data_IF_448754047460
#
_entry.id   IF_448754047460
#
_cell.length_a   1.000
_cell.length_b   1.000
_cell.length_c   1.000
_cell.angle_alpha   90.00
_cell.angle_beta   90.00
_cell.angle_gamma   90.00
#
_symmetry.space_group_name_H-M   'P 1'
#
loop_
_entity.id
_entity.type
_entity.pdbx_description
1 polymer ?
#
# COMPACT_ATOMS: atom_id res chain seq x y z
N UNK A 1 -1.96 -7.82 19.01
CA UNK A 1 -2.70 -7.21 17.52
C UNK A 1 -3.84 -7.40 17.87
N UNK A 2 -4.06 -5.47 17.20
CA UNK A 2 -5.42 -5.28 17.19
C UNK A 2 -6.19 -5.41 16.15
N UNK A 3 -8.00 -5.87 16.43
CA UNK A 3 -8.44 -6.10 15.51
C UNK A 3 -9.20 -4.24 14.48
N UNK A 4 -9.26 -4.38 13.39
CA UNK A 4 -9.81 -3.24 13.25
C UNK A 4 -11.28 -2.51 14.09
N UNK A 5 -11.90 -1.90 14.44
CA UNK A 5 -12.44 -0.93 15.13
C UNK A 5 -13.69 -0.81 14.05
N UNK A 6 -14.23 -0.71 12.94
CA UNK A 6 -14.88 -0.40 12.02
C UNK A 6 -15.12 -1.46 10.75
N UNK A 7 -15.42 -2.08 10.76
CA UNK A 7 -15.35 -2.49 9.27
C UNK A 7 -16.99 -2.76 8.16
N UNK A 8 -16.76 -2.90 7.20
CA UNK A 8 -17.50 -2.52 5.70
C UNK A 8 -17.46 -4.13 5.32
N UNK A 9 -18.93 -5.11 5.23
CA UNK A 9 -18.70 -5.94 4.71
C UNK A 9 -19.69 -6.03 3.36
N UNK A 10 -19.01 -6.54 2.38
CA UNK A 10 -19.46 -7.02 1.16
C UNK A 10 -19.97 -8.23 0.55
N UNK A 11 -21.09 -8.75 0.78
CA UNK A 11 -21.47 -10.33 0.72
C UNK A 11 -22.83 -10.49 0.23
N UNK A 12 -22.96 -11.02 -0.29
CA UNK A 12 -24.12 -11.62 -1.27
C UNK A 12 -24.77 -12.78 -0.68
N UNK A 13 -24.25 -13.85 0.47
CA UNK A 13 -24.62 -14.69 0.90
C UNK A 13 -25.39 -14.59 2.49
N UNK A 14 -26.57 -14.47 2.32
CA UNK A 14 -27.11 -13.94 3.82
C UNK A 14 -26.83 -15.05 4.78
N UNK A 15 -26.44 -16.31 5.15
CA UNK A 15 -25.96 -16.83 6.27
C UNK A 15 -24.54 -16.06 6.18
N UNK A 16 -23.69 -16.20 5.66
CA UNK A 16 -22.59 -15.84 5.59
C UNK A 16 -22.03 -14.32 6.32
N UNK A 17 -23.11 -13.13 5.73
CA UNK A 17 -23.11 -12.22 6.44
C UNK A 17 -23.74 -12.10 7.95
N UNK A 18 -24.39 -13.24 8.10
CA UNK A 18 -24.98 -13.26 9.79
C UNK A 18 -23.66 -13.88 10.53
N UNK A 19 -23.17 -14.78 10.20
CA UNK A 19 -21.79 -15.54 10.78
C UNK A 19 -21.08 -14.64 10.78
N UNK A 20 -20.42 -13.82 9.71
CA UNK A 20 -19.75 -12.46 9.63
C UNK A 20 -20.07 -11.33 10.72
N UNK A 21 -21.07 -11.12 11.04
CA UNK A 21 -21.82 -9.62 12.00
C UNK A 21 -21.62 -10.57 13.17
N UNK A 22 -22.23 -11.91 13.76
CA UNK A 22 -22.37 -12.68 15.02
C UNK A 22 -20.47 -12.29 15.56
N UNK A 23 -19.88 -12.94 14.54
CA UNK A 23 -18.40 -13.30 14.47
C UNK A 23 -17.78 -11.80 14.97
N UNK A 24 -17.88 -10.88 14.61
CA UNK A 24 -17.42 -9.24 14.62
C UNK A 24 -17.65 -9.00 15.86
N UNK A 25 -19.05 -9.15 16.39
CA UNK A 25 -19.89 -8.54 17.53
C UNK A 25 -18.98 -9.14 18.35
N UNK A 26 -19.31 -10.50 18.51
CA UNK A 26 -18.34 -10.98 19.89
C UNK A 26 -16.80 -11.06 20.13
N UNK A 27 -16.16 -10.18 19.11
CA UNK A 27 -14.37 -9.69 19.02
C UNK A 27 -14.82 -8.45 19.18
N UNK A 28 -15.26 -7.55 19.22
CA UNK A 28 -15.78 -6.33 19.98
C UNK A 28 -15.03 -5.60 18.74
N UNK A 29 -15.82 -5.63 17.20
CA UNK A 29 -15.33 -5.08 16.15
C UNK A 29 -16.91 -4.23 15.60
N UNK A 30 -17.29 -3.43 15.33
CA UNK A 30 -17.95 -2.83 14.67
C UNK A 30 -18.07 -2.83 13.11
N UNK A 31 -19.45 -3.50 13.23
CA UNK A 31 -19.79 -3.87 11.76
C UNK A 31 -20.58 -2.53 11.08
N UNK A 32 -20.15 -1.36 10.59
CA UNK A 32 -20.44 -0.36 9.96
C UNK A 32 -21.61 0.15 8.73
N UNK A 33 -21.24 -1.38 8.12
CA UNK A 33 -22.06 -1.60 6.77
C UNK A 33 -21.91 -3.18 6.70
N UNK A 34 -23.51 -3.71 5.40
CA UNK A 34 -22.95 -4.77 5.22
C UNK A 34 -24.10 -4.83 4.14
N UNK A 35 -23.45 -4.99 2.76
CA UNK A 35 -23.76 -4.81 1.57
C UNK A 35 -23.84 -5.70 0.90
N UNK A 36 -24.89 -6.37 -0.09
CA UNK A 36 -24.63 -7.43 -0.91
C UNK A 36 -24.19 -7.46 -2.58
N UNK A 37 -23.98 -5.94 -2.99
CA UNK A 37 -23.91 -5.61 -4.05
C UNK A 37 -23.15 -4.15 -4.37
N UNK A 38 -22.32 -3.91 -5.58
CA UNK A 38 -21.73 -2.08 -5.25
C UNK A 38 -22.37 -1.58 -5.40
N UNK A 39 -23.01 -1.36 -6.25
CA UNK A 39 -24.15 0.20 -6.21
C UNK A 39 -24.52 0.69 -4.44
N UNK A 40 -24.79 -0.29 -3.98
CA UNK A 40 -25.64 0.21 -2.11
C UNK A 40 -24.08 0.43 -0.80
N UNK A 41 -23.04 -0.29 -1.83
CA UNK A 41 -22.05 0.00 -1.29
C UNK A 41 -21.13 1.43 -1.05
N UNK A 42 -21.06 1.80 -2.57
CA UNK A 42 -20.40 2.80 -3.22
C UNK A 42 -21.22 4.02 -2.74
N UNK A 43 -22.43 3.78 -2.64
CA UNK A 43 -23.53 4.88 -2.00
C UNK A 43 -23.84 4.92 -0.32
N UNK A 44 -23.46 3.73 0.22
CA UNK A 44 -23.05 4.17 1.39
C UNK A 44 -21.88 4.86 2.25
N UNK A 45 -20.67 4.18 1.33
CA UNK A 45 -19.00 4.63 1.46
C UNK A 45 -19.19 6.41 1.41
N UNK A 46 -19.86 7.02 0.62
CA UNK A 46 -19.84 8.76 0.85
C UNK A 46 -20.52 9.24 2.57
N UNK A 47 -20.69 8.12 3.28
CA UNK A 47 -21.44 8.54 4.44
C UNK A 47 -20.68 7.43 5.78
N UNK A 48 -20.33 6.69 5.01
CA UNK A 48 -19.66 5.59 6.54
C UNK A 48 -18.05 5.57 6.14
N UNK A 49 -17.38 5.69 7.55
CA UNK A 49 -16.24 5.99 7.96
C UNK A 49 -16.12 4.36 8.49
N UNK A 50 -14.61 3.90 7.58
CA UNK A 50 -14.37 2.35 8.02
C UNK A 50 -12.86 2.49 8.14
N UNK A 51 -12.24 0.96 8.63
CA UNK A 51 -11.00 0.74 9.04
C UNK A 51 -10.70 0.22 8.09
N UNK A 52 -11.75 -1.10 7.64
CA UNK A 52 -11.19 -2.36 6.84
C UNK A 52 -12.63 -2.31 5.93
N UNK A 53 -13.06 -3.25 4.70
CA UNK A 53 -13.32 -3.84 4.03
C UNK A 53 -13.37 -5.13 3.90
N UNK A 54 -14.42 -6.38 4.15
CA UNK A 54 -14.46 -7.26 4.00
C UNK A 54 -15.05 -7.50 2.53
N UNK A 55 -14.51 -8.18 1.79
CA UNK A 55 -15.27 -8.13 0.26
C UNK A 55 -15.40 -9.55 -0.20
N UNK A 56 -15.99 -9.75 -0.44
CA UNK A 56 -16.59 -11.32 -1.70
C UNK A 56 -16.33 -10.45 -3.00
N UNK A 57 -15.63 -11.87 -3.30
CA UNK A 57 -15.74 -11.26 -5.63
C UNK A 57 -16.62 -11.81 -5.75
N UNK A 58 -17.52 -12.88 -5.62
CA UNK A 58 -18.96 -12.83 -6.23
C UNK A 58 -19.73 -12.29 -5.08
N UNK A 59 -20.49 -10.94 -5.43
CA UNK A 59 -21.63 -10.08 -5.50
C UNK A 59 -22.22 -10.47 -6.20
N UNK A 60 -24.04 -9.65 -5.65
CA UNK A 60 -25.05 -9.82 -6.49
C UNK A 60 -24.70 -8.35 -7.54
N UNK A 61 -24.97 -8.42 -8.88
CA UNK A 61 -25.14 -7.33 -9.93
C UNK A 61 -24.31 -7.83 -10.92
N UNK A 62 -24.18 -6.86 -11.88
CA UNK A 62 -23.09 -6.42 -13.18
C UNK A 62 -22.42 -6.51 -12.75
N UNK A 63 -21.25 -5.72 -11.54
CA UNK A 63 -20.07 -5.12 -10.91
C UNK A 63 -19.61 -6.40 -9.76
N UNK A 64 -18.65 -6.71 -9.68
CA UNK A 64 -18.63 -7.96 -9.21
C UNK A 64 -17.21 -7.05 -8.18
N UNK A 65 -16.80 -8.20 -6.99
CA UNK A 65 -16.18 -7.67 -5.99
C UNK A 65 -14.75 -7.17 -6.15
N UNK A 66 -14.26 -7.23 -7.63
CA UNK A 66 -12.94 -6.67 -7.71
C UNK A 66 -12.83 -5.22 -8.54
N UNK A 67 -14.29 -5.33 -9.43
CA UNK A 67 -14.43 -4.15 -10.10
C UNK A 67 -14.80 -2.75 -9.31
N UNK A 68 -15.58 -3.84 -7.87
CA UNK A 68 -15.56 -2.66 -6.75
C UNK A 68 -14.84 -1.93 -6.13
N UNK A 69 -13.38 -2.97 -5.85
CA UNK A 69 -12.55 -2.95 -5.31
C UNK A 69 -12.01 -1.63 -5.84
N UNK A 70 -12.04 -1.90 -7.12
CA UNK A 70 -11.14 -1.08 -7.72
C UNK A 70 -11.35 0.54 -7.79
N UNK A 71 -12.97 0.55 -7.97
CA UNK A 71 -13.68 1.64 -8.20
C UNK A 71 -13.71 2.63 -6.61
N UNK A 72 -13.66 1.66 -5.23
CA UNK A 72 -13.18 2.40 -4.19
C UNK A 72 -12.34 3.00 -3.84
N UNK A 73 -10.91 1.92 -4.44
CA UNK A 73 -8.96 2.65 -4.11
C UNK A 73 -9.02 3.79 -5.38
N UNK A 74 -10.10 3.87 -6.43
CA UNK A 74 -9.29 5.13 -6.92
C UNK A 74 -9.65 6.79 -6.04
N UNK A 75 -10.84 6.52 -5.11
CA UNK A 75 -11.37 7.00 -4.39
C UNK A 75 -11.12 7.63 -2.89
N UNK A 76 -11.01 5.81 -1.96
CA UNK A 76 -10.57 6.17 -1.13
C UNK A 76 -9.63 4.97 -0.57
N UNK A 77 -8.21 4.97 0.51
CA UNK A 77 -7.50 4.70 1.19
C UNK A 77 -7.99 3.71 1.99
N UNK A 78 -9.22 2.86 1.78
CA UNK A 78 -9.39 1.46 2.63
C UNK A 78 -8.42 0.18 2.71
N UNK A 79 -7.91 -0.15 3.64
CA UNK A 79 -7.76 -1.57 3.90
C UNK A 79 -9.09 -2.58 3.34
N UNK A 80 -8.73 -3.63 1.92
CA UNK A 80 -9.61 -4.14 1.48
C UNK A 80 -9.05 -5.90 1.71
N UNK A 81 -9.47 -6.52 2.41
CA UNK A 81 -9.35 -8.13 2.39
C UNK A 81 -10.43 -9.17 1.52
N UNK A 82 -10.07 -9.23 0.84
CA UNK A 82 -10.94 -10.26 -0.15
C UNK A 82 -11.35 -11.76 0.50
N UNK A 83 -12.65 -12.18 0.27
CA UNK A 83 -12.96 -13.03 0.16
C UNK A 83 -13.09 -14.47 -1.12
N UNK A 84 -12.42 -14.87 -1.28
CA UNK A 84 -12.37 -16.30 -2.48
C UNK A 84 -13.00 -17.42 -2.04
N UNK A 85 -13.74 -17.71 -3.10
CA UNK A 85 -14.07 -19.57 -3.42
C UNK A 85 -13.10 -20.49 -4.35
N UNK A 86 -11.50 -19.51 -4.37
CA UNK A 86 -10.62 -19.98 -4.93
C UNK A 86 -10.95 -21.34 -6.19
N UNK A 87 -11.07 -20.27 -7.12
CA UNK A 87 -11.17 -21.51 -8.42
C UNK A 87 -10.34 -20.49 -9.80
N UNK A 88 -9.80 -19.54 -9.77
CA UNK A 88 -9.51 -18.86 -11.25
C UNK A 88 -8.13 -18.38 -11.39
N UNK A 89 -7.42 -18.77 -12.12
CA UNK A 89 -5.59 -18.39 -12.05
C UNK A 89 -5.90 -16.94 -12.95
N UNK A 90 -6.72 -16.63 -14.05
CA UNK A 90 -7.39 -15.34 -14.45
C UNK A 90 -7.48 -14.26 -13.28
N UNK A 91 -8.75 -14.46 -12.62
CA UNK A 91 -9.21 -13.88 -11.15
C UNK A 91 -7.80 -13.24 -9.95
N UNK A 92 -7.09 -14.72 -10.03
CA UNK A 92 -6.01 -14.36 -8.58
C UNK A 92 -5.24 -13.17 -9.16
N UNK A 93 -4.65 -12.73 -10.69
CA UNK A 93 -3.62 -12.00 -11.53
C UNK A 93 -3.99 -10.92 -11.34
N UNK A 94 -5.82 -10.50 -11.58
CA UNK A 94 -6.15 -8.99 -11.52
C UNK A 94 -6.27 -8.59 -9.83
N UNK A 95 -6.60 -9.74 -9.13
CA UNK A 95 -6.53 -9.25 -7.40
C UNK A 95 -5.03 -8.66 -7.31
N UNK A 96 -4.30 -9.40 -7.25
CA UNK A 96 -2.95 -8.89 -7.04
C UNK A 96 -2.70 -8.01 -7.51
N UNK A 97 -2.70 -7.30 -8.92
CA UNK A 97 -2.60 -5.59 -9.43
C UNK A 97 -3.78 -4.81 -8.44
N UNK A 98 -4.13 -5.13 -7.53
CA UNK A 98 -4.91 -4.57 -6.35
C UNK A 98 -4.30 -4.30 -5.46
N UNK A 99 -3.34 -4.83 -5.35
CA UNK A 99 -2.24 -4.98 -3.88
C UNK A 99 -3.37 -4.82 -2.53
N UNK A 100 -3.83 -6.04 -2.59
CA UNK A 100 -5.03 -5.47 -1.35
C UNK A 100 -3.98 -6.00 -0.39
N UNK A 101 -4.96 -6.19 1.09
CA UNK A 101 -4.21 -6.37 2.45
C UNK A 101 -3.95 -7.87 2.69
N UNK A 102 -5.07 -8.94 2.54
CA UNK A 102 -5.27 -10.23 2.46
C UNK A 102 -6.48 -10.51 1.49
N UNK A 103 -6.30 -12.15 1.27
CA UNK A 103 -7.51 -12.72 1.21
C UNK A 103 -7.45 -13.73 2.10
N UNK A 104 -8.93 -14.65 1.57
CA UNK A 104 -9.29 -15.16 2.61
C UNK A 104 -10.50 -16.59 2.18
N UNK A 105 -9.77 -17.97 1.95
CA UNK A 105 -10.33 -18.82 0.81
C UNK A 105 -11.49 -19.20 1.62
N UNK A 106 -12.71 -19.64 0.73
CA UNK A 106 -13.77 -20.30 1.52
C UNK A 106 -13.57 -21.70 1.18
N UNK A 107 -13.96 -22.70 1.81
CA UNK A 107 -14.61 -22.60 3.36
C UNK A 107 -13.43 -21.85 4.36
N UNK A 108 -14.35 -21.31 5.33
CA UNK A 108 -13.38 -20.58 6.27
C UNK A 108 -13.87 -21.16 7.89
N UNK A 109 -13.01 -20.68 8.69
CA UNK A 109 -13.22 -20.50 10.02
C UNK A 109 -13.09 -19.14 10.90
N UNK A 110 -14.44 -18.99 11.59
CA UNK A 110 -14.04 -17.40 12.38
C UNK A 110 -12.57 -17.54 13.36
N UNK A 111 -11.63 -18.25 13.49
CA UNK A 111 -10.54 -18.31 13.56
C UNK A 111 -9.81 -17.82 12.05
N UNK A 112 -9.56 -18.82 11.40
CA UNK A 112 -8.96 -17.83 9.97
C UNK A 112 -9.56 -16.36 9.49
N UNK A 113 -10.56 -16.10 9.80
CA UNK A 113 -10.86 -14.43 9.30
C UNK A 113 -9.96 -13.94 10.26
N UNK A 114 -10.28 -14.21 11.60
CA UNK A 114 -9.69 -13.02 12.54
C UNK A 114 -8.47 -12.72 12.80
N UNK A 115 -7.28 -13.91 12.18
CA UNK A 115 -6.07 -14.10 12.27
C UNK A 115 -6.05 -13.10 10.58
N UNK A 116 -6.11 -13.43 10.01
CA UNK A 116 -6.28 -12.57 8.25
C UNK A 116 -6.33 -11.05 8.60
N UNK A 117 -7.47 -10.86 9.32
CA UNK A 117 -7.83 -9.03 9.93
C UNK A 117 -6.62 -9.09 10.42
N UNK A 118 -6.67 -9.61 11.34
CA UNK A 118 -5.02 -8.87 12.21
C UNK A 118 -4.44 -8.66 11.61
N UNK A 119 -3.64 -9.64 10.52
CA UNK A 119 -2.48 -9.58 9.78
C UNK A 119 -2.53 -8.24 8.90
N UNK A 120 -3.84 -7.89 8.19
CA UNK A 120 -4.18 -7.11 7.34
C UNK A 120 -3.92 -5.63 7.73
N UNK A 121 -4.89 -5.62 8.51
CA UNK A 121 -4.62 -4.52 9.69
C UNK A 121 -3.75 -3.81 10.10
N UNK A 122 -2.88 -4.86 10.62
CA UNK A 122 -1.33 -4.25 11.28
C UNK A 122 -0.31 -3.96 9.54
N UNK A 123 -0.62 -4.57 8.37
CA UNK A 123 -0.18 -3.68 7.55
C UNK A 123 -0.65 -2.39 6.95
N UNK A 124 -1.96 -2.26 7.36
CA UNK A 124 -2.51 -1.01 6.61
C UNK A 124 -1.98 -0.22 7.71
N UNK A 125 -2.34 -0.34 9.26
CA UNK A 125 -1.46 0.25 9.89
C UNK A 125 -0.25 1.22 9.99
N UNK A 126 0.97 -0.10 9.55
CA UNK A 126 2.02 0.75 9.26
C UNK A 126 2.48 1.58 7.58
N UNK A 127 1.30 0.91 6.92
CA UNK A 127 1.42 2.01 5.54
C UNK A 127 0.47 3.21 6.03
N UNK A 128 -0.45 3.61 6.45
CA UNK A 128 -1.09 4.53 6.91
C UNK A 128 -0.32 5.00 8.23
N UNK A 129 0.52 4.65 8.81
CA UNK A 129 1.33 5.69 9.34
C UNK A 129 2.46 6.51 8.84
N UNK A 130 3.27 5.55 8.19
CA UNK A 130 4.00 5.79 6.95
C UNK A 130 3.07 7.01 6.39
N UNK A 131 2.58 7.06 5.68
CA UNK A 131 1.36 8.18 5.14
C UNK A 131 1.14 9.48 6.17
N UNK A 132 0.69 8.86 7.69
CA UNK A 132 0.18 9.69 8.64
C UNK A 132 1.57 10.46 8.99
N UNK A 133 2.59 10.26 8.93
CA UNK A 133 3.87 10.75 9.65
C UNK A 133 4.05 12.39 8.55
N UNK A 134 2.90 12.57 7.62
CA UNK A 134 3.01 13.67 6.67
C UNK A 134 1.74 14.90 7.15
N UNK A 135 0.73 15.03 8.26
CA UNK A 135 -0.02 15.72 8.57
C UNK A 135 0.45 16.27 10.17
N UNK A 136 1.46 16.67 10.14
CA UNK A 136 2.48 17.80 10.93
C UNK A 136 2.31 19.13 9.60
N UNK A 137 1.43 20.22 10.01
CA UNK A 137 1.57 21.68 9.34
C UNK A 137 3.38 22.46 8.98
N UNK A 138 4.25 21.08 9.08
CA UNK A 138 5.59 21.87 8.85
C UNK A 138 5.93 20.94 7.20
N UNK A 139 6.41 21.81 6.26
CA UNK A 139 6.61 21.70 5.38
C UNK A 139 8.08 20.54 5.00
N UNK A 140 7.47 19.31 4.58
CA UNK A 140 8.08 18.07 4.70
C UNK A 140 9.06 17.69 3.52
N UNK A 141 9.15 18.79 2.93
CA UNK A 141 10.20 19.32 1.75
C UNK A 141 11.61 19.34 1.68
N UNK A 142 12.59 17.94 1.98
CA UNK A 142 13.43 17.99 1.80
C UNK A 142 14.40 18.78 0.92
N UNK A 143 14.89 19.46 1.12
CA UNK A 143 15.99 20.26 0.38
C UNK A 143 17.17 19.74 0.46
N UNK A 144 17.40 19.42 -0.75
CA UNK A 144 18.67 18.44 -0.84
C UNK A 144 19.94 19.42 -1.36
N UNK A 145 19.45 20.11 -2.35
CA UNK A 145 21.20 20.96 -2.51
C UNK A 145 19.71 22.38 -3.43
N UNK A 146 20.90 23.39 -3.61
CA UNK A 146 20.26 24.69 -4.60
C UNK A 146 19.42 24.47 -5.64
N UNK A 147 19.25 23.20 -6.28
CA UNK A 147 18.46 22.49 -7.36
C UNK A 147 16.98 21.49 -6.94
N UNK A 148 17.64 20.77 -6.01
CA UNK A 148 16.94 19.88 -5.95
C UNK A 148 16.07 19.66 -4.75
N UNK A 149 14.78 19.28 -4.66
CA UNK A 149 14.03 19.33 -3.56
C UNK A 149 13.03 18.26 -3.42
N UNK A 150 13.17 17.36 -2.42
CA UNK A 150 12.14 15.93 -2.29
C UNK A 150 10.99 16.16 -1.26
N UNK A 151 9.21 16.02 -2.16
CA UNK A 151 8.48 16.25 -1.05
C UNK A 151 8.48 14.79 -0.71
N UNK A 152 8.11 14.76 0.22
CA UNK A 152 7.87 13.35 0.96
C UNK A 152 7.16 13.21 0.50
N UNK A 153 5.83 13.64 0.87
CA UNK A 153 4.40 13.68 0.79
C UNK A 153 3.83 13.36 -0.67
N UNK A 154 4.56 13.82 -1.95
CA UNK A 154 4.12 13.62 -2.98
C UNK A 154 5.00 12.18 -3.57
N UNK A 155 6.11 11.99 -2.98
CA UNK A 155 6.83 11.23 -3.66
C UNK A 155 7.40 11.94 -4.82
N UNK A 156 7.84 12.71 -5.03
CA UNK A 156 8.23 13.73 -6.21
C UNK A 156 9.72 14.75 -6.04
N UNK A 157 10.34 14.34 -6.92
CA UNK A 157 11.71 15.40 -6.68
C UNK A 157 11.11 16.25 -7.43
N UNK A 158 11.89 17.58 -7.63
CA UNK A 158 11.96 18.24 -8.36
C UNK A 158 13.51 19.29 -7.94
N UNK A 159 13.62 19.70 -9.52
CA UNK A 159 14.84 20.78 -10.14
C UNK A 159 14.01 21.92 -10.57
N UNK A 160 14.47 22.73 -9.69
CA UNK A 160 14.34 24.08 -9.63
C UNK A 160 12.89 24.94 -9.70
N UNK A 161 11.54 23.72 -9.07
CA UNK A 161 10.50 23.65 -8.72
C UNK A 161 9.74 23.32 -9.93
N UNK A 162 10.45 22.46 -10.68
CA UNK A 162 9.52 22.01 -11.87
C UNK A 162 9.92 19.82 -11.30
N UNK A 163 8.32 19.37 -11.63
CA UNK A 163 8.66 18.18 -10.96
C UNK A 163 9.25 17.01 -12.21
N UNK A 164 10.05 16.10 -11.79
CA UNK A 164 11.06 15.56 -12.83
C UNK A 164 10.30 13.99 -12.91
N UNK A 165 9.97 13.47 -13.88
CA UNK A 165 9.61 12.36 -14.18
C UNK A 165 10.62 11.28 -14.11
N UNK A 166 10.69 10.06 -13.61
CA UNK A 166 10.76 9.29 -12.60
C UNK A 166 10.17 7.98 -13.53
N UNK A 167 10.80 6.69 -13.56
CA UNK A 167 10.01 5.93 -13.52
C UNK A 167 10.39 5.19 -12.23
N UNK A 168 9.32 4.49 -11.75
CA UNK A 168 8.30 3.60 -10.81
C UNK A 168 10.24 3.17 -9.91
N UNK A 169 10.89 2.17 -10.14
CA UNK A 169 11.82 1.87 -9.69
C UNK A 169 13.36 3.08 -9.08
N UNK A 170 13.34 4.13 -10.43
CA UNK A 170 13.91 5.43 -10.09
C UNK A 170 13.29 5.89 -8.49
N UNK A 171 12.22 6.50 -8.69
CA UNK A 171 11.36 7.06 -7.71
C UNK A 171 11.41 6.16 -6.39
N UNK A 172 11.48 4.92 -6.48
CA UNK A 172 11.47 4.07 -4.89
C UNK A 172 12.71 4.01 -4.62
N UNK A 173 13.71 4.12 -5.33
CA UNK A 173 15.43 4.15 -4.71
C UNK A 173 15.41 5.61 -4.26
N UNK A 174 14.76 6.92 -5.01
CA UNK A 174 14.80 7.62 -3.87
C UNK A 174 13.93 8.74 -2.92
N UNK A 175 12.72 7.37 -2.83
CA UNK A 175 12.18 7.53 -1.81
C UNK A 175 12.84 6.78 -0.30
N UNK A 176 13.71 5.71 -0.83
CA UNK A 176 14.10 5.31 -0.18
C UNK A 176 15.48 5.68 0.51
N UNK A 177 15.99 6.69 -0.07
CA UNK A 177 17.59 7.26 0.27
C UNK A 177 17.28 8.86 0.87
N UNK A 178 15.91 9.41 0.24
CA UNK A 178 15.35 10.72 1.04
C UNK A 178 14.95 10.39 2.32
N UNK A 179 14.11 9.35 2.76
CA UNK A 179 13.72 8.32 4.26
C UNK A 179 15.18 9.19 4.95
N UNK A 180 16.57 8.42 3.95
CA UNK A 180 17.85 8.10 5.17
C UNK A 180 18.31 9.14 4.84
N UNK A 181 18.16 10.60 4.31
CA UNK A 181 19.00 11.52 4.02
C UNK A 181 20.20 11.98 4.79
N UNK A 182 21.55 11.67 4.39
CA UNK A 182 22.69 11.49 5.09
C UNK A 182 23.31 10.22 5.62
N UNK A 183 22.68 8.97 5.74
CA UNK A 183 22.67 7.83 6.19
C UNK A 183 22.82 7.30 5.11
N UNK A 184 23.79 5.97 4.61
CA UNK A 184 24.18 5.19 3.96
C UNK A 184 23.04 3.95 4.11
N UNK A 185 22.05 3.26 3.34
CA UNK A 185 21.52 2.83 3.04
C UNK A 185 22.32 1.31 2.65
N UNK A 186 21.96 0.53 2.92
CA UNK A 186 23.04 -0.99 2.69
C UNK A 186 22.47 -1.07 1.23
N UNK A 187 23.48 -2.47 0.42
CA UNK A 187 22.94 -3.33 -0.48
C UNK A 187 21.60 -4.02 -0.52
N UNK A 188 22.03 -4.67 0.53
CA UNK A 188 20.87 -6.24 0.70
C UNK A 188 19.53 -4.92 1.43
N UNK A 189 19.41 -4.39 2.02
CA UNK A 189 18.41 -3.14 2.16
C UNK A 189 17.65 -2.61 1.14
N UNK A 190 18.62 -1.94 -0.30
CA UNK A 190 18.14 -1.70 -1.10
C UNK A 190 17.77 -2.43 -2.01
N UNK A 191 18.15 -3.71 -2.28
CA UNK A 191 17.61 -4.59 -3.14
C UNK A 191 15.93 -5.18 -2.71
N UNK A 192 16.01 -5.73 -1.15
CA UNK A 192 15.17 -6.22 -1.04
C UNK A 192 13.42 -5.26 -1.23
N UNK A 193 13.90 -3.43 -0.83
CA UNK A 193 12.76 -2.87 -0.84
C UNK A 193 12.95 -2.41 -2.54
N UNK A 194 13.45 -2.37 -3.03
CA UNK A 194 13.16 -2.52 -4.90
C UNK A 194 12.90 -3.74 -5.84
N UNK A 195 12.86 -4.62 -5.19
CA UNK A 195 12.85 -5.89 -6.06
C UNK A 195 12.19 -6.98 -5.52
N UNK A 196 12.00 -6.67 -3.89
CA UNK A 196 11.23 -8.07 -3.14
C UNK A 196 11.68 -9.48 -2.99
N UNK A 197 13.18 -9.48 -4.18
CA UNK A 197 13.91 -10.23 -4.30
C UNK A 197 15.32 -10.51 -3.78
N UNK A 198 15.70 -11.21 -3.25
CA UNK A 198 16.86 -11.45 -2.67
C UNK A 198 18.48 -12.25 -3.54
N UNK A 199 17.92 -12.64 -4.78
CA UNK A 199 18.24 -13.38 -5.56
C UNK A 199 18.84 -12.03 -7.17
N UNK A 200 18.50 -10.99 -6.86
CA UNK A 200 18.95 -10.06 -7.82
C UNK A 200 20.38 -9.27 -7.73
N UNK A 201 21.15 -9.80 -8.47
CA UNK A 201 22.93 -8.99 -8.34
C UNK A 201 22.95 -7.25 -8.50
N UNK A 202 23.63 -7.85 -7.74
CA UNK A 202 24.32 -5.69 -6.97
C UNK A 202 24.19 -5.17 -8.50
N UNK A 203 24.79 -5.35 -9.42
CA UNK A 203 25.06 -4.91 -11.26
C UNK A 203 23.78 -4.41 -11.35
N UNK A 204 22.50 -4.96 -10.95
CA UNK A 204 21.13 -4.58 -10.98
C UNK A 204 21.13 -2.84 -10.15
N UNK A 205 21.14 -2.93 -9.42
CA UNK A 205 21.37 -1.75 -8.06
C UNK A 205 22.26 -0.85 -8.84
N UNK A 206 23.43 -0.83 -9.20
CA UNK A 206 24.39 -0.05 -9.79
C UNK A 206 24.25 -0.03 -11.12
N UNK A 207 23.23 -0.47 -12.07
CA UNK A 207 22.88 0.11 -13.13
C UNK A 207 21.64 0.87 -12.95
N UNK A 208 21.10 0.53 -12.44
CA UNK A 208 19.53 1.81 -11.27
C UNK A 208 20.37 3.09 -11.18
N UNK A 209 21.19 3.33 -10.35
CA UNK A 209 21.90 4.17 -9.62
C UNK A 209 22.53 4.86 -10.51
N UNK A 210 23.33 4.23 -11.23
CA UNK A 210 23.67 4.89 -12.38
C UNK A 210 22.46 5.85 -13.47
N UNK A 211 21.75 4.90 -13.79
CA UNK A 211 20.60 5.81 -14.86
C UNK A 211 19.86 7.35 -14.08
N UNK A 212 19.86 7.05 -12.72
CA UNK A 212 19.03 7.99 -12.15
C UNK A 212 20.42 9.24 -11.70
N UNK A 213 21.79 8.88 -11.64
CA UNK A 213 23.13 9.62 -11.80
C UNK A 213 23.40 10.54 -12.95
N UNK A 214 22.94 9.55 -14.24
CA UNK A 214 22.70 10.65 -15.47
C UNK A 214 21.75 11.40 -15.95
N UNK A 215 20.93 10.92 -15.52
CA UNK A 215 19.08 11.86 -15.16
C UNK A 215 19.57 13.06 -14.52
N UNK A 216 19.97 12.67 -13.65
CA UNK A 216 20.19 13.92 -12.16
C UNK A 216 21.85 14.10 -11.82
N UNK A 217 22.57 14.63 -12.89
CA UNK A 217 23.94 14.98 -12.91
C UNK A 217 24.00 15.96 -11.17
N UNK A 218 23.53 16.11 -10.91
CA UNK A 218 24.05 16.94 -10.06
C UNK A 218 23.17 16.84 -8.48
N UNK A 219 22.67 15.61 -8.49
CA UNK A 219 21.86 15.01 -6.99
C UNK A 219 23.27 14.55 -6.59
N UNK A 220 23.25 14.15 -4.99
CA UNK A 220 24.47 13.95 -4.17
C UNK A 220 24.35 13.04 -4.23
N UNK A 221 24.11 11.47 -4.85
CA UNK A 221 23.72 10.30 -4.36
C UNK A 221 25.63 9.75 -4.35
N UNK A 222 25.92 9.41 -3.23
CA UNK A 222 27.33 9.06 -3.06
C UNK A 222 27.39 7.42 -2.81
N UNK A 223 28.61 6.58 -3.30
CA UNK A 223 28.34 5.51 -3.08
C UNK A 223 29.32 4.94 -2.04
N UNK A 224 29.50 4.52 -1.32
CA UNK A 224 30.40 3.29 -0.57
C UNK A 224 30.34 2.38 -0.61
N UNK A 225 32.01 2.16 -1.00
CA UNK A 225 32.42 0.86 -1.46
C UNK A 225 31.56 -0.28 -0.18
N UNK A 226 31.64 -1.47 -0.98
CA UNK A 226 30.76 -2.29 -0.36
C UNK A 226 30.21 -2.39 0.92
N UNK A 227 29.31 -1.52 0.93
CA UNK A 227 28.41 -1.02 1.77
C UNK A 227 27.08 -0.76 1.29
N UNK A 228 26.46 0.45 0.39
CA UNK A 228 25.64 0.80 -0.05
C UNK A 228 25.40 2.52 -0.71
N UNK A 229 24.72 3.13 -0.93
CA UNK A 229 24.40 4.21 -0.94
C UNK A 229 23.95 5.48 -0.22
N UNK A 230 24.16 6.64 -0.03
CA UNK A 230 23.25 7.43 0.54
C UNK A 230 22.92 8.48 -0.13
N UNK A 231 22.06 9.33 0.15
CA UNK A 231 21.74 10.57 -0.28
C UNK A 231 21.97 11.66 0.52
N UNK A 232 22.84 12.44 -0.11
CA UNK A 232 23.41 13.97 0.99
C UNK A 232 23.17 14.98 0.52
N UNK A 233 22.71 15.64 1.87
CA UNK A 233 22.42 17.15 2.06
C UNK A 233 23.44 17.74 1.51
N UNK A 234 23.29 18.91 0.52
CA UNK A 234 24.89 19.50 0.23
C UNK A 234 23.76 21.01 0.65
N UNK A 235 24.54 21.83 1.53
CA UNK A 235 24.22 23.61 1.48
C UNK A 235 24.53 24.69 0.34
#
# INVERSE_FOLDING_TARGET
>A
MNLPKNIVIVEDEVITQRYLKDLFANNNVNVSGCFDNALDTLEALKNINCDMILMDINIKGSIDGIQLAKKILETYTYAVVFITAHNDDATFEELLELAPYGFIGKPFSGKEILVALKIAYKRYLIHSEACKVTISDEPTDIHINKYYTYSQNLSVLYCDGQAIKLNKKQSQLLKILSKNINHTVGYDTLILHLWEDDSIADSTLRTLVYSVRKLLPDLPIVSHSKVGYSLQRSH
#
